data_IF_167570563038
#
_entry.id   IF_167570563038
#
_cell.length_a   1.000
_cell.length_b   1.000
_cell.length_c   1.000
_cell.angle_alpha   90.00
_cell.angle_beta   90.00
_cell.angle_gamma   90.00
#
_symmetry.space_group_name_H-M   'P 1'
#
loop_
_entity.id
_entity.type
_entity.pdbx_description
1 polymer ?
#
# COMPACT_ATOMS: atom_id res chain seq x y z
N UNK A 1 -61.91 12.74 -5.28
CA UNK A 1 -60.46 12.78 -4.92
C UNK A 1 -60.14 11.80 -5.99
N UNK A 2 -59.03 12.20 -6.78
CA UNK A 2 -57.99 11.05 -6.76
C UNK A 2 -57.53 10.13 -5.46
N UNK A 3 -57.42 8.88 -5.51
CA UNK A 3 -57.35 8.09 -4.49
C UNK A 3 -55.47 8.52 -4.02
N UNK A 4 -55.40 9.72 -2.95
CA UNK A 4 -54.14 9.71 -2.24
C UNK A 4 -54.34 9.21 -1.03
N UNK A 5 -54.06 7.94 -1.38
CA UNK A 5 -53.65 6.83 -0.37
C UNK A 5 -52.19 6.53 0.10
N UNK A 6 -51.45 8.06 -0.01
CA UNK A 6 -50.00 8.19 0.58
C UNK A 6 -50.10 9.21 1.21
N UNK A 7 -49.35 10.56 2.09
CA UNK A 7 -48.90 11.51 1.90
C UNK A 7 -48.04 11.82 1.25
N UNK A 8 -48.19 13.05 0.21
CA UNK A 8 -47.15 13.06 -0.84
C UNK A 8 -45.85 13.34 -0.02
N UNK A 9 -45.14 12.62 -0.07
CA UNK A 9 -43.50 12.72 0.39
C UNK A 9 -42.85 14.20 -0.52
N UNK A 10 -41.61 14.93 0.33
CA UNK A 10 -41.54 15.87 -0.21
C UNK A 10 -40.86 16.16 -1.54
N UNK A 11 -41.33 14.79 -2.35
CA UNK A 11 -40.56 14.56 -3.94
C UNK A 11 -41.90 14.96 -4.71
N UNK A 12 -43.01 14.83 -4.08
CA UNK A 12 -44.36 14.72 -4.65
C UNK A 12 -44.27 16.38 -5.70
N UNK A 13 -44.64 15.96 -6.95
CA UNK A 13 -45.51 17.36 -7.65
C UNK A 13 -46.99 16.96 -7.52
N UNK A 14 -47.65 18.52 -6.88
CA UNK A 14 -49.08 18.42 -6.71
C UNK A 14 -49.48 18.70 -8.35
N UNK A 15 -49.97 18.07 -8.94
CA UNK A 15 -50.69 18.14 -10.51
C UNK A 15 -51.93 19.04 -10.41
N UNK A 16 -52.74 18.90 -9.08
CA UNK A 16 -53.58 19.62 -9.16
C UNK A 16 -54.31 19.79 -7.52
N UNK A 17 -54.07 21.15 -7.07
CA UNK A 17 -54.90 21.17 -5.60
C UNK A 17 -56.33 20.36 -5.21
N UNK A 18 -56.80 19.70 -4.26
CA UNK A 18 -57.75 19.38 -4.02
C UNK A 18 -59.18 20.19 -4.46
N UNK A 19 -59.96 19.99 -5.35
CA UNK A 19 -61.67 20.85 -5.55
C UNK A 19 -61.93 19.91 -5.71
N UNK A 20 -63.44 20.57 -5.68
CA UNK A 20 -64.72 19.91 -6.06
C UNK A 20 -65.34 20.59 -7.76
N UNK A 21 -65.49 19.57 -8.44
CA UNK A 21 -66.42 20.02 -9.61
C UNK A 21 -67.85 20.23 -9.52
N UNK A 22 -68.63 20.95 -9.51
CA UNK A 22 -69.83 21.71 -10.53
C UNK A 22 -70.20 21.21 -11.73
N UNK A 23 -71.04 20.87 -11.86
CA UNK A 23 -71.50 20.83 -13.58
C UNK A 23 -72.53 22.33 -13.64
N UNK A 24 -71.89 23.11 -14.57
CA UNK A 24 -72.69 24.42 -14.96
C UNK A 24 -74.04 24.09 -15.74
N UNK A 25 -74.40 22.79 -16.25
CA UNK A 25 -75.32 22.82 -16.86
C UNK A 25 -75.83 21.11 -16.78
N UNK A 26 -76.83 20.69 -17.31
CA UNK A 26 -76.70 19.38 -17.15
C UNK A 26 -75.95 18.91 -18.28
N UNK A 27 -75.57 17.37 -17.64
CA UNK A 27 -74.63 16.95 -19.06
C UNK A 27 -75.42 15.74 -19.82
N UNK A 28 -74.76 15.58 -21.09
CA UNK A 28 -75.47 14.67 -22.38
C UNK A 28 -74.95 13.13 -21.91
N UNK A 29 -75.47 12.43 -21.86
CA UNK A 29 -74.93 11.02 -21.93
C UNK A 29 -74.63 10.43 -23.35
N UNK A 30 -73.40 9.72 -23.67
CA UNK A 30 -73.58 9.08 -24.64
C UNK A 30 -73.41 9.77 -25.94
N UNK A 31 -72.92 11.06 -25.89
CA UNK A 31 -73.17 11.81 -27.41
C UNK A 31 -71.68 11.47 -28.42
N UNK A 32 -72.10 11.32 -29.49
CA UNK A 32 -70.92 11.63 -30.56
C UNK A 32 -70.02 12.83 -30.55
N UNK A 33 -68.70 12.76 -30.41
CA UNK A 33 -67.78 13.86 -30.24
C UNK A 33 -66.46 13.74 -31.18
N UNK A 34 -66.21 14.15 -32.19
CA UNK A 34 -65.09 14.39 -32.81
C UNK A 34 -64.53 12.97 -33.29
N UNK A 35 -65.10 11.47 -33.27
CA UNK A 35 -65.19 10.28 -33.84
C UNK A 35 -65.17 9.69 -32.26
N UNK A 36 -65.57 10.30 -31.18
CA UNK A 36 -65.46 9.13 -29.96
C UNK A 36 -67.19 9.67 -29.39
N UNK A 37 -67.20 8.45 -28.34
CA UNK A 37 -69.08 8.34 -27.75
C UNK A 37 -68.12 8.25 -26.30
N UNK A 38 -67.78 9.46 -25.38
CA UNK A 38 -67.83 9.32 -23.93
C UNK A 38 -69.51 8.66 -23.53
N UNK A 39 -69.08 7.85 -22.67
CA UNK A 39 -70.31 7.62 -21.60
C UNK A 39 -71.29 9.32 -21.00
N UNK A 40 -70.41 9.64 -20.61
CA UNK A 40 -70.77 11.35 -20.05
C UNK A 40 -70.15 11.79 -20.55
N UNK A 41 -70.58 13.49 -21.35
CA UNK A 41 -69.73 14.91 -21.47
C UNK A 41 -70.83 15.54 -20.55
N UNK A 42 -70.29 16.72 -19.63
CA UNK A 42 -70.01 17.80 -18.87
C UNK A 42 -69.41 18.36 -18.95
N UNK A 43 -69.95 19.48 -18.78
CA UNK A 43 -69.48 21.01 -18.60
C UNK A 43 -69.35 21.50 -17.53
N UNK A 44 -68.48 21.61 -16.51
CA UNK A 44 -67.54 23.04 -15.56
C UNK A 44 -66.59 23.52 -15.69
N UNK A 45 -67.10 24.69 -15.07
CA UNK A 45 -66.06 26.18 -15.65
C UNK A 45 -65.79 26.58 -16.63
N UNK A 46 -67.03 26.19 -17.38
CA UNK A 46 -66.96 26.51 -18.76
C UNK A 46 -66.15 25.70 -19.38
N UNK A 47 -65.67 24.48 -19.31
CA UNK A 47 -64.83 23.02 -19.68
C UNK A 47 -65.47 21.81 -19.67
N UNK A 48 -64.95 21.63 -21.23
CA UNK A 48 -65.87 20.25 -21.52
C UNK A 48 -64.98 19.15 -20.32
N UNK A 49 -65.56 18.22 -19.92
CA UNK A 49 -64.82 17.11 -18.85
C UNK A 49 -65.51 16.10 -19.56
N UNK A 50 -64.96 15.21 -20.00
CA UNK A 50 -65.77 13.31 -20.41
C UNK A 50 -65.49 12.36 -19.45
N UNK A 51 -66.42 11.93 -19.49
CA UNK A 51 -66.90 10.52 -18.02
C UNK A 51 -66.57 9.37 -18.85
N UNK A 52 -65.76 8.40 -18.63
CA UNK A 52 -65.93 6.51 -18.93
C UNK A 52 -66.33 5.59 -17.85
N UNK A 53 -67.26 4.99 -17.92
CA UNK A 53 -67.85 4.39 -16.76
C UNK A 53 -67.57 3.13 -17.00
N UNK A 54 -66.39 2.33 -16.47
CA UNK A 54 -66.45 1.02 -16.69
C UNK A 54 -66.67 0.04 -15.50
N UNK A 55 -67.54 -0.77 -16.38
CA UNK A 55 -68.19 -2.28 -15.69
C UNK A 55 -68.12 -3.07 -16.67
N UNK A 56 -67.67 -3.76 -17.58
CA UNK A 56 -67.08 -5.05 -17.91
C UNK A 56 -65.93 -5.04 -18.78
N UNK A 57 -65.44 -3.63 -19.13
CA UNK A 57 -64.83 -3.13 -20.88
C UNK A 57 -64.28 -2.18 -20.16
N UNK A 58 -62.84 -1.76 -20.59
CA UNK A 58 -61.75 -1.37 -20.11
C UNK A 58 -61.90 -0.02 -21.39
N UNK A 59 -61.82 0.85 -21.47
CA UNK A 59 -61.60 2.20 -22.98
C UNK A 59 -60.85 1.90 -23.68
N UNK A 60 -60.80 1.19 -24.88
CA UNK A 60 -60.19 0.24 -25.61
C UNK A 60 -59.29 1.50 -26.13
N UNK A 61 -57.67 0.73 -26.63
CA UNK A 61 -56.43 1.82 -26.70
C UNK A 61 -56.83 2.82 -28.00
N UNK A 62 -57.63 2.84 -29.22
CA UNK A 62 -58.31 3.54 -29.72
C UNK A 62 -59.16 4.77 -29.60
N UNK A 63 -59.50 4.56 -28.81
CA UNK A 63 -60.55 5.29 -27.65
C UNK A 63 -59.76 6.54 -27.14
N UNK A 64 -58.76 5.57 -26.16
CA UNK A 64 -57.86 6.32 -25.29
C UNK A 64 -56.76 7.00 -25.93
N UNK A 65 -56.46 6.66 -27.32
CA UNK A 65 -56.02 7.46 -28.22
C UNK A 65 -56.32 8.98 -28.76
N UNK A 66 -57.55 8.64 -28.82
CA UNK A 66 -58.91 9.54 -29.71
C UNK A 66 -59.03 10.93 -28.78
N UNK A 67 -59.41 10.00 -26.78
CA UNK A 67 -59.52 11.65 -26.00
C UNK A 67 -58.29 12.01 -25.99
N UNK A 68 -57.18 12.06 -25.71
CA UNK A 68 -55.74 12.22 -26.34
C UNK A 68 -55.74 13.34 -26.68
N UNK A 69 -55.85 13.07 -28.22
CA UNK A 69 -55.72 14.29 -29.29
C UNK A 69 -56.69 15.40 -28.91
N UNK A 70 -58.30 15.24 -28.53
CA UNK A 70 -59.27 16.15 -28.26
C UNK A 70 -59.05 16.84 -26.88
N UNK A 71 -57.37 16.39 -26.17
CA UNK A 71 -57.39 17.54 -25.07
C UNK A 71 -58.36 17.62 -24.21
N UNK A 72 -59.08 16.93 -24.38
CA UNK A 72 -60.29 16.99 -22.91
C UNK A 72 -60.06 16.13 -22.17
N UNK A 73 -60.30 16.67 -20.25
CA UNK A 73 -60.13 16.05 -19.61
C UNK A 73 -60.87 14.89 -19.53
N UNK A 74 -60.48 13.73 -19.33
CA UNK A 74 -60.94 12.41 -19.23
C UNK A 74 -60.86 12.07 -17.99
N UNK A 75 -61.82 11.47 -17.23
CA UNK A 75 -62.50 11.08 -15.52
C UNK A 75 -62.60 9.68 -16.18
N UNK A 76 -61.68 8.50 -15.53
CA UNK A 76 -62.71 6.83 -15.76
C UNK A 76 -63.49 6.91 -14.54
N UNK A 77 -64.48 6.57 -13.92
CA UNK A 77 -64.99 5.88 -12.62
C UNK A 77 -64.77 3.85 -13.22
N UNK A 78 -64.75 3.59 -12.44
CA UNK A 78 -64.39 1.91 -12.56
C UNK A 78 -65.39 1.67 -11.08
N UNK A 79 -66.45 0.82 -11.93
CA UNK A 79 -67.75 0.65 -11.20
C UNK A 79 -67.36 -0.93 -11.69
N UNK A 80 -66.49 -1.52 -12.15
CA UNK A 80 -66.13 -3.29 -12.32
C UNK A 80 -66.49 -4.17 -11.13
N UNK A 81 -66.02 -3.78 -10.63
CA UNK A 81 -65.82 -4.75 -8.90
C UNK A 81 -67.43 -4.35 -8.03
N UNK A 82 -68.31 -3.24 -8.59
CA UNK A 82 -69.80 -3.22 -8.28
C UNK A 82 -70.97 -4.54 -8.44
N UNK A 83 -71.12 -4.70 -7.33
CA UNK A 83 -72.30 -5.85 -7.52
C UNK A 83 -73.18 -5.49 -7.80
N UNK A 84 -74.20 -6.25 -8.89
CA UNK A 84 -75.26 -5.91 -10.08
C UNK A 84 -76.68 -5.60 -8.70
N UNK A 85 -76.78 -5.94 -7.80
CA UNK A 85 -77.92 -5.34 -7.08
C UNK A 85 -77.52 -4.05 -6.14
N UNK A 86 -76.81 -3.56 -6.43
CA UNK A 86 -76.13 -2.33 -5.60
C UNK A 86 -77.50 -1.25 -5.57
N UNK A 87 -77.36 -0.35 -5.02
CA UNK A 87 -79.03 0.24 -4.63
C UNK A 87 -78.41 2.07 -5.22
N UNK A 88 -79.53 2.60 -5.69
CA UNK A 88 -79.38 4.17 -6.08
C UNK A 88 -78.90 5.09 -5.17
N UNK A 89 -78.68 4.92 -3.88
CA UNK A 89 -77.89 5.87 -2.82
C UNK A 89 -76.21 5.03 -3.19
N UNK A 90 -75.85 3.86 -2.89
CA UNK A 90 -74.66 3.61 -3.21
C UNK A 90 -74.12 3.80 -4.67
N UNK A 91 -74.85 3.58 -5.71
CA UNK A 91 -74.21 4.50 -6.59
C UNK A 91 -74.08 5.77 -6.93
N UNK A 92 -75.31 6.06 -6.25
CA UNK A 92 -74.64 7.86 -6.59
C UNK A 92 -73.10 8.33 -5.54
N UNK A 93 -73.22 7.61 -4.52
CA UNK A 93 -71.65 7.78 -3.37
C UNK A 93 -70.84 7.01 -4.57
N UNK A 94 -70.69 6.13 -4.79
CA UNK A 94 -69.37 5.87 -5.67
C UNK A 94 -69.33 6.55 -7.03
N UNK A 95 -70.40 7.50 -7.27
CA UNK A 95 -70.03 8.27 -8.85
C UNK A 95 -70.16 9.43 -8.50
N UNK A 96 -70.54 9.82 -7.55
CA UNK A 96 -70.07 11.40 -7.44
C UNK A 96 -69.74 11.64 -5.90
N UNK A 97 -70.07 11.32 -5.33
CA UNK A 97 -69.37 11.46 -3.67
C UNK A 97 -68.27 11.21 -2.88
N UNK A 98 -68.02 10.00 -3.26
CA UNK A 98 -66.91 9.14 -3.14
C UNK A 98 -65.73 9.54 -4.17
N UNK A 99 -64.72 8.69 -4.09
CA UNK A 99 -63.86 8.93 -4.87
C UNK A 99 -62.96 7.77 -5.04
N UNK A 100 -62.91 6.99 -4.51
CA UNK A 100 -62.56 5.41 -4.92
C UNK A 100 -63.31 5.13 -6.35
N UNK A 101 -62.01 4.06 -6.94
CA UNK A 101 -62.82 4.25 -8.17
C UNK A 101 -62.32 5.17 -9.51
N UNK A 102 -61.81 6.11 -9.36
CA UNK A 102 -61.72 7.31 -10.06
C UNK A 102 -60.51 7.93 -10.45
N UNK A 103 -59.77 7.54 -11.25
CA UNK A 103 -58.50 8.28 -12.34
C UNK A 103 -59.05 9.22 -13.51
N UNK A 104 -58.17 9.54 -13.71
CA UNK A 104 -58.10 10.81 -14.90
C UNK A 104 -57.13 9.69 -16.11
N UNK A 105 -57.91 9.77 -16.93
CA UNK A 105 -57.67 8.85 -18.32
C UNK A 105 -56.40 9.85 -19.52
N UNK A 106 -56.98 11.23 -19.36
CA UNK A 106 -56.19 12.16 -19.69
C UNK A 106 -56.50 13.34 -18.42
N UNK A 107 -54.87 14.32 -18.44
CA UNK A 107 -55.02 15.49 -17.70
C UNK A 107 -54.32 16.73 -18.33
N UNK A 108 -54.95 17.46 -19.45
CA UNK A 108 -54.06 18.45 -19.64
C UNK A 108 -52.71 18.70 -19.08
N UNK A 109 -52.46 18.99 -17.67
CA UNK A 109 -51.37 19.36 -17.11
C UNK A 109 -50.30 18.18 -16.78
N UNK A 110 -50.66 17.26 -17.31
CA UNK A 110 -49.63 15.78 -16.70
C UNK A 110 -48.70 16.32 -17.51
N UNK A 111 -48.53 16.69 -18.86
CA UNK A 111 -46.93 16.78 -19.06
C UNK A 111 -46.49 18.02 -18.75
N UNK A 112 -46.49 19.41 -18.62
CA UNK A 112 -46.22 20.91 -17.51
C UNK A 112 -45.92 19.86 -16.27
N UNK A 113 -46.39 19.30 -15.49
CA UNK A 113 -46.35 18.90 -14.19
C UNK A 113 -45.12 17.55 -14.53
N UNK A 114 -44.96 17.17 -15.61
CA UNK A 114 -43.89 15.77 -15.70
C UNK A 114 -42.56 16.59 -16.26
N UNK A 115 -43.03 17.81 -16.79
CA UNK A 115 -41.80 18.31 -17.30
C UNK A 115 -40.88 19.25 -16.06
N UNK A 116 -41.81 19.46 -15.12
CA UNK A 116 -41.52 20.38 -13.86
C UNK A 116 -41.14 19.44 -12.71
N UNK A 117 -41.25 18.35 -12.65
CA UNK A 117 -40.45 17.70 -11.74
C UNK A 117 -39.46 17.31 -12.10
N UNK A 118 -38.74 16.68 -13.70
CA UNK A 118 -37.70 16.53 -14.33
C UNK A 118 -36.15 17.60 -14.04
N UNK A 119 -37.05 18.60 -14.15
CA UNK A 119 -36.26 20.01 -13.99
C UNK A 119 -35.83 20.34 -12.99
N UNK A 120 -36.59 19.66 -11.92
CA UNK A 120 -36.19 19.97 -10.30
C UNK A 120 -35.24 18.82 -10.23
N UNK A 121 -35.41 17.55 -10.52
CA UNK A 121 -34.59 16.45 -10.22
C UNK A 121 -32.79 16.64 -11.03
N UNK A 122 -32.98 17.41 -11.91
CA UNK A 122 -31.84 17.99 -12.94
C UNK A 122 -31.18 18.89 -12.20
N UNK A 123 -31.62 19.76 -11.82
CA UNK A 123 -30.87 20.91 -11.11
C UNK A 123 -30.37 20.54 -9.47
N UNK A 124 -31.29 19.63 -8.88
CA UNK A 124 -30.56 18.43 -7.91
C UNK A 124 -29.73 18.01 -8.02
N UNK A 125 -30.02 17.12 -8.96
CA UNK A 125 -28.12 16.38 -8.55
C UNK A 125 -27.13 17.23 -9.49
N UNK A 126 -27.40 18.54 -10.80
CA UNK A 126 -26.61 19.19 -10.89
C UNK A 126 -25.41 19.61 -9.64
N UNK A 127 -26.44 20.23 -8.49
CA UNK A 127 -26.07 20.39 -7.20
C UNK A 127 -25.05 19.79 -6.75
N UNK A 128 -25.86 18.31 -6.57
CA UNK A 128 -24.95 17.11 -5.75
C UNK A 128 -23.35 17.14 -6.61
N UNK A 129 -23.75 16.79 -7.79
CA UNK A 129 -22.59 16.66 -8.55
C UNK A 129 -21.60 17.96 -8.39
N UNK A 130 -21.81 18.86 -8.25
CA UNK A 130 -20.98 20.30 -7.95
C UNK A 130 -20.18 20.24 -6.70
N UNK A 131 -21.29 19.34 -5.37
CA UNK A 131 -20.44 19.61 -4.27
C UNK A 131 -19.32 18.66 -4.17
N UNK A 132 -19.70 17.56 -4.88
CA UNK A 132 -18.33 16.37 -5.23
C UNK A 132 -17.41 17.14 -5.78
N UNK A 133 -17.67 17.34 -6.64
CA UNK A 133 -16.32 18.26 -7.83
C UNK A 133 -15.86 19.58 -6.61
N UNK A 134 -16.30 19.62 -6.13
CA UNK A 134 -15.61 20.36 -4.67
C UNK A 134 -14.79 20.09 -3.81
N UNK A 135 -15.41 19.18 -3.17
CA UNK A 135 -14.62 18.01 -2.82
C UNK A 135 -13.14 17.42 -2.91
N UNK A 136 -13.80 16.57 -4.16
CA UNK A 136 -12.07 16.60 -5.26
C UNK A 136 -11.59 16.92 -5.47
N UNK A 137 -12.03 18.27 -6.13
CA UNK A 137 -10.73 20.05 -6.10
C UNK A 137 -9.74 19.50 -4.83
N UNK A 138 -10.74 19.72 -3.60
CA UNK A 138 -9.99 20.26 -2.62
C UNK A 138 -8.77 19.00 -2.19
N UNK A 139 -9.36 17.56 -1.96
CA UNK A 139 -8.71 16.60 -2.17
C UNK A 139 -7.33 16.27 -2.81
N UNK A 140 -7.27 16.78 -4.15
CA UNK A 140 -6.48 16.94 -5.17
C UNK A 140 -5.40 18.05 -4.80
N UNK A 141 -5.65 19.36 -4.27
CA UNK A 141 -5.21 20.52 -4.06
C UNK A 141 -4.39 20.24 -2.46
N UNK A 142 -4.54 19.20 -1.55
CA UNK A 142 -4.43 18.81 -0.62
C UNK A 142 -2.90 17.72 -1.02
N UNK A 143 -3.36 16.93 -1.67
CA UNK A 143 -2.24 16.00 -2.01
C UNK A 143 -1.21 16.71 -3.14
N UNK A 144 -1.81 17.54 -3.76
CA UNK A 144 -0.29 18.45 -4.82
C UNK A 144 0.36 19.23 -3.89
N UNK A 145 -0.44 20.26 -2.58
CA UNK A 145 0.90 20.35 -1.59
C UNK A 145 1.15 19.36 -0.90
N UNK A 146 1.02 18.57 -0.16
CA UNK A 146 1.38 17.62 0.17
C UNK A 146 3.10 16.74 -0.53
N UNK A 147 2.55 16.51 -1.66
CA UNK A 147 3.81 16.09 -2.80
C UNK A 147 4.88 17.09 -3.47
N UNK A 148 4.40 18.51 -3.51
CA UNK A 148 5.02 19.72 -3.19
C UNK A 148 5.72 19.83 -1.96
N UNK A 149 5.09 19.47 -0.88
CA UNK A 149 6.53 20.10 0.14
C UNK A 149 7.47 18.42 1.11
N UNK A 150 6.91 17.59 0.11
CA UNK A 150 7.84 16.28 0.14
C UNK A 150 9.23 16.38 -1.09
N UNK A 151 8.65 17.14 -2.74
CA UNK A 151 9.45 17.08 -3.07
C UNK A 151 10.54 18.51 -2.53
N UNK A 152 9.92 19.58 -1.90
CA UNK A 152 11.14 20.25 -1.38
C UNK A 152 11.88 19.86 -0.39
N UNK A 153 11.25 18.96 0.37
CA UNK A 153 12.29 18.70 1.57
C UNK A 153 13.33 17.64 1.20
N UNK A 154 13.09 16.92 0.06
CA UNK A 154 14.02 15.95 -1.15
C UNK A 154 14.82 16.72 -1.37
N UNK A 155 14.72 18.24 -2.20
CA UNK A 155 15.79 19.10 -2.33
C UNK A 155 16.40 19.47 -1.40
N UNK A 156 15.34 19.96 -0.36
CA UNK A 156 16.77 20.59 0.50
C UNK A 156 17.67 19.24 1.20
N UNK A 157 17.41 18.41 1.19
CA UNK A 157 17.98 17.43 1.51
C UNK A 157 19.63 17.38 0.52
N UNK A 158 18.96 16.90 -0.56
CA UNK A 158 20.02 17.21 -1.95
C UNK A 158 21.12 18.33 -1.50
N UNK A 159 20.64 19.78 -1.78
CA UNK A 159 21.39 20.61 -1.15
C UNK A 159 22.21 20.19 -0.10
N UNK A 160 21.72 20.08 0.74
CA UNK A 160 22.61 19.42 2.11
C UNK A 160 23.40 18.84 1.71
N UNK A 161 23.19 17.29 0.91
CA UNK A 161 24.55 16.33 1.05
C UNK A 161 25.66 16.98 -0.45
N UNK A 162 24.94 17.95 -1.21
CA UNK A 162 25.86 18.28 -2.10
C UNK A 162 26.57 19.18 -1.32
N UNK A 163 26.35 20.58 -0.93
CA UNK A 163 27.12 21.44 0.96
C UNK A 163 27.96 20.28 1.16
N UNK A 164 27.89 19.53 1.54
CA UNK A 164 28.45 18.63 2.54
C UNK A 164 29.75 17.52 1.41
N UNK A 165 29.64 17.43 0.10
CA UNK A 165 30.45 17.13 -0.58
C UNK A 165 31.40 17.88 -1.20
N UNK A 166 30.89 19.01 -1.80
CA UNK A 166 31.67 19.90 -1.91
C UNK A 166 32.61 20.33 -1.07
N UNK A 167 32.28 21.10 0.53
CA UNK A 167 33.51 21.07 1.21
C UNK A 167 34.26 20.00 1.82
N UNK A 168 33.96 18.61 1.64
CA UNK A 168 35.36 17.45 1.65
C UNK A 168 35.94 17.37 0.40
N UNK A 169 35.07 17.82 -0.54
CA UNK A 169 35.77 17.55 -1.90
C UNK A 169 37.41 18.86 -1.78
N UNK A 170 36.95 19.87 -1.44
CA UNK A 170 37.52 21.04 -1.38
C UNK A 170 38.55 21.06 0.20
N UNK A 171 38.92 19.96 0.56
CA UNK A 171 39.63 19.42 1.39
C UNK A 171 41.21 19.22 1.33
N UNK A 172 41.87 19.66 1.35
CA UNK A 172 43.32 18.40 1.86
C UNK A 172 43.55 17.40 2.43
N UNK A 173 43.95 16.58 2.02
CA UNK A 173 44.18 15.36 2.37
C UNK A 173 44.59 15.11 3.98
N UNK A 174 45.28 15.92 4.39
CA UNK A 174 45.31 15.99 5.76
C UNK A 174 43.86 16.44 6.51
N UNK A 175 43.13 17.21 6.23
CA UNK A 175 41.61 17.71 6.54
C UNK A 175 41.05 16.58 6.21
N UNK A 176 41.03 15.46 4.83
CA UNK A 176 39.76 14.48 5.45
C UNK A 176 40.26 13.47 6.13
N UNK A 177 41.80 13.18 6.53
CA UNK A 177 42.16 12.48 7.53
C UNK A 177 41.76 12.52 8.82
N UNK A 178 41.98 14.52 9.38
CA UNK A 178 41.76 14.71 10.26
C UNK A 178 39.92 14.58 10.56
N UNK A 179 39.19 14.94 9.44
CA UNK A 179 37.90 14.21 9.56
C UNK A 179 37.14 12.90 9.73
N UNK A 180 38.03 12.10 9.30
CA UNK A 180 37.97 10.82 9.39
C UNK A 180 38.37 10.11 10.38
N UNK A 181 39.53 10.52 11.33
CA UNK A 181 39.77 10.04 12.31
C UNK A 181 38.79 10.50 13.69
N UNK A 182 38.28 11.78 13.62
CA UNK A 182 37.29 12.15 14.55
C UNK A 182 36.23 11.29 14.58
N UNK A 183 35.74 10.86 13.02
CA UNK A 183 34.95 9.85 12.95
C UNK A 183 35.09 8.42 13.21
N UNK A 184 35.58 8.05 13.27
CA UNK A 184 36.21 6.67 13.28
C UNK A 184 36.53 6.25 14.88
N UNK A 185 36.63 7.69 15.47
CA UNK A 185 37.27 7.49 16.67
C UNK A 185 38.62 6.94 17.47
N UNK A 186 39.42 6.50 16.27
CA UNK A 186 40.92 6.25 16.59
C UNK A 186 41.94 6.84 15.49
N UNK A 187 43.33 7.47 15.86
CA UNK A 187 44.08 7.98 15.09
C UNK A 187 44.30 6.78 14.14
N UNK A 188 45.26 7.65 12.91
CA UNK A 188 45.17 6.90 10.98
C UNK A 188 46.17 5.95 11.91
N UNK A 189 46.85 5.95 12.33
CA UNK A 189 48.04 5.29 12.97
C UNK A 189 47.47 3.90 13.39
N UNK A 190 46.63 3.74 14.30
CA UNK A 190 45.69 2.70 14.75
C UNK A 190 44.58 2.40 14.14
N UNK A 191 44.54 2.70 12.71
CA UNK A 191 43.26 2.16 12.10
C UNK A 191 43.96 0.87 11.16
N UNK A 192 42.93 -0.50 11.52
CA UNK A 192 43.26 -1.40 11.20
C UNK A 192 44.04 -1.70 9.67
N UNK A 193 45.05 -2.83 9.37
CA UNK A 193 45.45 -2.96 7.77
C UNK A 193 44.96 -2.90 6.85
N UNK A 194 42.78 -3.05 6.83
CA UNK A 194 42.62 -3.66 5.94
C UNK A 194 42.15 -2.30 5.16
N UNK A 195 42.23 -0.98 5.85
CA UNK A 195 42.12 0.22 5.79
C UNK A 195 43.72 0.98 5.03
N UNK A 196 43.29 1.33 3.83
CA UNK A 196 44.47 1.36 3.25
C UNK A 196 44.46 -0.12 2.31
N UNK A 197 44.12 -1.25 1.91
CA UNK A 197 44.51 -2.17 1.11
C UNK A 197 45.01 -1.50 -0.24
N UNK A 198 45.78 -2.77 -1.14
CA UNK A 198 45.94 -2.31 -2.13
C UNK A 198 44.27 -2.72 -3.07
N UNK A 199 43.50 -2.10 -4.03
CA UNK A 199 42.88 -2.32 -4.74
C UNK A 199 42.75 -2.28 -6.25
N UNK A 200 41.74 -3.08 -7.24
CA UNK A 200 42.32 -3.32 -8.86
C UNK A 200 41.32 -1.42 -8.86
N UNK A 201 41.80 -0.66 -9.73
CA UNK A 201 40.89 0.55 -10.16
C UNK A 201 41.09 1.48 -8.75
N UNK A 202 41.67 1.50 -7.70
CA UNK A 202 42.20 2.46 -6.77
C UNK A 202 42.44 4.09 -7.38
N UNK A 203 43.50 3.61 -8.25
CA UNK A 203 44.09 4.90 -9.42
C UNK A 203 42.49 6.20 -9.71
N UNK A 204 41.26 5.07 -10.17
CA UNK A 204 40.53 6.27 -10.65
C UNK A 204 39.47 7.36 -9.86
N UNK A 205 39.77 6.56 -8.31
CA UNK A 205 39.19 7.93 -7.29
C UNK A 205 40.24 9.13 -6.72
N UNK A 206 41.42 8.91 -7.59
CA UNK A 206 42.34 10.04 -7.09
C UNK A 206 42.65 10.73 -6.13
N UNK A 207 42.47 9.79 -4.72
CA UNK A 207 42.92 9.57 -3.23
C UNK A 207 43.17 8.74 -3.34
N UNK A 208 44.22 9.05 -1.87
CA UNK A 208 44.90 7.84 -1.34
C UNK A 208 43.81 6.58 -0.81
N UNK A 209 44.09 5.36 -0.88
CA UNK A 209 43.04 4.32 -0.93
C UNK A 209 42.87 3.80 0.86
N UNK A 210 43.57 4.79 1.58
CA UNK A 210 43.06 4.45 3.14
C UNK A 210 42.01 5.55 3.19
N UNK A 211 42.42 7.26 2.33
CA UNK A 211 41.20 8.13 2.76
C UNK A 211 39.90 7.25 1.96
N UNK A 212 39.27 7.02 0.99
CA UNK A 212 38.67 6.28 0.66
C UNK A 212 37.68 5.14 1.35
N UNK A 213 38.50 4.10 1.43
CA UNK A 213 38.33 3.04 2.02
C UNK A 213 37.41 3.64 3.76
N UNK A 214 38.35 3.91 3.99
CA UNK A 214 38.26 4.53 5.47
C UNK A 214 36.29 5.50 5.69
N UNK A 215 36.41 6.18 4.56
CA UNK A 215 35.26 6.65 4.33
C UNK A 215 34.34 5.89 3.96
N UNK A 216 34.24 5.31 3.09
CA UNK A 216 33.60 3.76 2.66
C UNK A 216 33.23 3.18 4.21
N UNK A 217 33.85 2.27 4.75
CA UNK A 217 33.64 2.25 5.85
C UNK A 217 33.17 3.34 6.94
N UNK A 218 33.23 4.46 7.43
CA UNK A 218 32.76 5.47 8.06
C UNK A 218 31.00 5.22 7.86
N UNK A 219 30.99 5.47 6.15
CA UNK A 219 29.45 5.36 5.80
C UNK A 219 28.24 4.46 6.06
N UNK A 220 28.90 3.39 5.16
CA UNK A 220 28.35 2.25 4.97
C UNK A 220 28.44 0.82 6.06
N UNK A 221 28.66 1.17 6.95
CA UNK A 221 29.31 0.16 7.80
C UNK A 221 29.14 0.75 9.19
N UNK A 222 30.18 1.95 9.52
CA UNK A 222 30.25 2.04 10.96
C UNK A 222 28.68 2.80 11.54
N UNK A 223 28.36 1.77 12.75
CA UNK A 223 27.27 1.72 13.52
C UNK A 223 26.18 1.52 13.00
N UNK A 224 26.26 0.65 11.55
CA UNK A 224 24.61 0.45 10.90
C UNK A 224 24.07 -0.70 11.40
N UNK A 225 24.57 -1.49 12.13
CA UNK A 225 23.52 -2.46 13.10
C UNK A 225 22.67 -2.49 13.80
N UNK A 226 23.33 -1.07 14.75
CA UNK A 226 22.25 0.06 15.60
C UNK A 226 21.24 0.70 14.89
N UNK A 227 21.08 0.76 13.84
CA UNK A 227 20.30 1.69 13.20
C UNK A 227 18.90 0.71 12.03
N UNK A 228 20.06 0.21 11.86
CA UNK A 228 19.29 -1.28 10.78
C UNK A 228 19.82 -2.44 10.75
N UNK A 229 19.19 -3.37 11.77
CA UNK A 229 20.03 -4.75 11.89
C UNK A 229 19.99 -5.51 10.15
N UNK A 230 19.61 -5.41 9.23
CA UNK A 230 19.28 -6.05 8.42
C UNK A 230 19.70 -4.89 7.10
N UNK A 231 19.95 -3.56 7.16
CA UNK A 231 20.84 -3.00 6.50
C UNK A 231 21.98 -3.93 5.41
N UNK A 232 21.82 -3.52 4.18
CA UNK A 232 22.62 -3.95 3.20
C UNK A 232 23.89 -3.29 2.24
N UNK A 233 24.60 -3.67 2.25
CA UNK A 233 25.83 -2.95 1.74
C UNK A 233 26.05 -3.63 0.13
N UNK A 234 25.40 -2.81 -1.45
CA UNK A 234 25.93 -3.41 -2.36
C UNK A 234 26.89 -2.16 -3.11
N UNK A 235 27.79 -2.66 -3.56
CA UNK A 235 28.57 -2.35 -4.68
C UNK A 235 28.35 -1.32 -5.03
N UNK A 236 27.20 -1.21 -5.86
CA UNK A 236 26.44 -0.28 -6.62
C UNK A 236 26.44 1.35 -5.70
N UNK A 237 25.57 0.73 -4.23
CA UNK A 237 25.15 1.87 -3.65
C UNK A 237 26.77 2.51 -3.05
N UNK A 238 27.71 1.48 -3.09
CA UNK A 238 28.91 2.99 -2.68
C UNK A 238 29.67 3.03 -3.60
N UNK A 239 29.57 2.61 -4.45
CA UNK A 239 30.25 3.41 -6.20
C UNK A 239 29.70 4.43 -6.22
N UNK A 240 28.32 4.98 -6.70
CA UNK A 240 27.66 5.90 -6.69
C UNK A 240 28.26 6.58 -5.96
N UNK A 241 27.91 6.58 -4.48
CA UNK A 241 28.17 7.51 -3.58
C UNK A 241 29.87 7.96 -3.73
N UNK A 242 30.38 6.83 -3.87
CA UNK A 242 31.51 7.62 -4.10
C UNK A 242 31.85 8.62 -5.28
N UNK A 243 31.48 8.20 -6.39
CA UNK A 243 31.58 9.10 -7.50
C UNK A 243 30.95 10.48 -7.42
N UNK A 244 29.66 10.52 -6.56
CA UNK A 244 29.52 11.76 -6.05
C UNK A 244 30.22 12.60 -5.34
N UNK A 245 30.86 11.79 -4.28
CA UNK A 245 31.28 12.25 -3.00
C UNK A 245 32.89 12.58 -3.44
N UNK A 246 33.64 12.19 -4.24
CA UNK A 246 34.58 12.76 -5.03
C UNK A 246 34.97 13.51 -6.15
N UNK A 247 33.72 13.29 -6.89
CA UNK A 247 33.70 13.87 -8.04
C UNK A 247 34.28 13.23 -8.67
N UNK A 248 33.99 12.25 -9.14
CA UNK A 248 34.95 10.87 -10.17
C UNK A 248 34.12 11.21 -11.68
N UNK A 249 34.92 11.69 -12.10
CA UNK A 249 34.49 11.47 -14.12
C UNK A 249 33.56 10.34 -14.39
N UNK A 250 32.27 10.32 -15.04
CA UNK A 250 31.51 8.96 -15.49
C UNK A 250 32.21 7.81 -16.15
N UNK A 251 33.48 8.58 -16.65
CA UNK A 251 34.14 7.66 -17.62
C UNK A 251 34.85 6.29 -16.87
N UNK A 252 35.64 7.05 -15.79
CA UNK A 252 35.81 5.83 -14.58
C UNK A 252 35.46 4.64 -13.82
N UNK A 253 33.90 5.12 -14.28
CA UNK A 253 32.71 4.07 -13.03
C UNK A 253 33.07 2.75 -12.77
N UNK A 254 33.45 2.54 -14.42
CA UNK A 254 33.44 0.79 -13.79
C UNK A 254 34.85 0.67 -13.09
N UNK A 255 35.91 0.71 -12.93
CA UNK A 255 37.25 1.35 -12.46
C UNK A 255 36.85 1.29 -10.81
N UNK A 256 35.77 2.13 -10.49
CA UNK A 256 34.93 2.64 -9.15
C UNK A 256 34.68 1.20 -9.03
N UNK A 257 33.91 0.62 -9.50
CA UNK A 257 32.93 -0.23 -8.84
C UNK A 257 33.90 -1.50 -8.49
N UNK A 258 34.90 -1.40 -9.95
CA UNK A 258 35.54 -2.73 -9.08
C UNK A 258 36.84 -2.58 -8.08
N UNK A 259 37.34 -1.62 -7.62
CA UNK A 259 37.49 -0.84 -6.50
C UNK A 259 36.86 -1.09 -5.16
N UNK A 260 35.74 -0.90 -5.27
CA UNK A 260 34.88 -1.37 -4.52
C UNK A 260 34.64 -2.56 -4.05
N UNK A 261 34.49 -3.34 -5.12
CA UNK A 261 34.50 -4.77 -5.18
C UNK A 261 35.42 -5.56 -4.53
N UNK A 262 36.39 -5.32 -4.56
CA UNK A 262 37.81 -5.74 -4.23
C UNK A 262 37.93 -5.27 -2.89
N UNK A 263 37.62 -3.95 -2.39
CA UNK A 263 37.49 -3.19 -1.01
C UNK A 263 36.29 -4.31 -0.15
N UNK A 264 35.30 -4.75 -0.75
CA UNK A 264 34.07 -5.17 0.05
C UNK A 264 34.68 -6.43 0.47
N UNK A 265 35.04 -7.17 -0.37
CA UNK A 265 35.75 -8.66 -0.74
C UNK A 265 36.68 -8.79 0.79
N UNK A 266 37.94 -7.33 0.57
CA UNK A 266 38.84 -7.73 1.76
C UNK A 266 38.02 -7.70 3.12
N UNK A 267 36.79 -6.09 3.22
CA UNK A 267 35.96 -6.72 4.38
C UNK A 267 35.37 -8.10 4.45
N UNK A 268 35.10 -8.66 4.05
CA UNK A 268 34.17 -10.26 3.83
C UNK A 268 35.37 -11.05 4.15
N UNK A 269 36.67 -10.71 3.90
CA UNK A 269 37.87 -11.80 4.71
C UNK A 269 38.30 -11.50 5.63
N UNK A 270 37.96 -10.24 6.22
CA UNK A 270 38.21 -9.82 7.93
C UNK A 270 37.00 -10.00 8.40
N UNK A 271 35.87 -10.18 7.82
CA UNK A 271 34.45 -11.32 9.01
C UNK A 271 33.83 -9.69 9.28
N UNK A 272 33.94 -8.37 8.62
CA UNK A 272 33.07 -7.27 8.77
C UNK A 272 31.78 -7.19 7.72
N UNK A 273 32.07 -7.99 6.61
CA UNK A 273 30.79 -8.21 5.82
C UNK A 273 30.38 -10.01 5.74
N UNK A 274 29.48 -10.37 4.88
CA UNK A 274 29.06 -11.61 4.27
C UNK A 274 28.35 -11.51 3.26
N UNK A 275 29.09 -12.22 2.51
CA UNK A 275 28.15 -11.84 0.59
C UNK A 275 27.42 -13.13 0.82
N UNK A 276 25.73 -12.06 0.35
CA UNK A 276 24.80 -13.03 0.00
C UNK A 276 24.42 -13.70 -1.01
N UNK A 277 24.24 -12.37 -2.15
CA UNK A 277 24.26 -12.55 -3.55
C UNK A 277 25.03 -11.65 -4.45
N UNK A 278 25.38 -12.51 -5.06
CA UNK A 278 26.32 -11.46 -6.47
C UNK A 278 27.12 -10.15 -5.86
N UNK A 279 27.09 -9.14 -5.69
CA UNK A 279 27.22 -7.71 -5.13
C UNK A 279 26.70 -6.67 -3.74
N UNK A 280 25.92 -7.82 -2.89
CA UNK A 280 25.37 -7.60 -2.15
C UNK A 280 25.86 -8.50 -0.60
N UNK A 281 26.00 -7.40 0.24
CA UNK A 281 26.68 -8.04 1.64
C UNK A 281 25.87 -7.72 2.82
N UNK A 282 25.83 -8.29 3.39
CA UNK A 282 25.07 -9.00 4.81
C UNK A 282 26.64 -7.95 6.02
N UNK A 283 26.44 -6.71 6.98
CA UNK A 283 27.51 -6.55 7.62
C UNK A 283 26.91 -7.27 9.20
N UNK A 284 28.41 -7.80 9.30
CA UNK A 284 28.38 -8.76 10.53
C UNK A 284 29.24 -7.93 11.88
N UNK A 285 29.68 -6.93 11.73
CA UNK A 285 30.35 -6.13 12.52
C UNK A 285 30.80 -4.67 11.83
N UNK A 286 30.43 -3.81 12.47
CA UNK A 286 29.97 -2.52 12.33
C UNK A 286 30.59 -1.53 13.21
N UNK A 287 31.81 -2.27 14.00
CA UNK A 287 32.80 -1.05 14.92
C UNK A 287 34.06 -1.73 14.17
N UNK A 288 34.95 -0.51 14.60
CA UNK A 288 36.58 -0.93 13.58
C UNK A 288 37.42 -1.04 14.93
N UNK A 289 38.36 -2.49 14.04
CA UNK A 289 39.03 -3.12 14.53
C UNK A 289 40.48 -2.90 15.45
N UNK A 290 41.21 -3.56 14.94
CA UNK A 290 42.08 -3.57 15.54
C UNK A 290 43.99 -4.32 14.58
N UNK A 291 43.14 -4.75 13.74
CA UNK A 291 43.67 -5.88 12.41
C UNK A 291 45.02 -5.60 11.98
N UNK A 292 46.26 -5.56 12.44
CA UNK A 292 47.57 -5.65 12.00
C UNK A 292 47.82 -6.43 10.64
N UNK A 293 46.80 -7.07 10.46
CA UNK A 293 46.92 -7.80 8.92
C UNK A 293 45.88 -8.48 8.22
N UNK A 294 45.71 -7.85 7.21
CA UNK A 294 44.20 -8.64 6.46
C UNK A 294 44.62 -10.34 6.51
N UNK A 295 43.63 -11.27 6.64
CA UNK A 295 43.59 -12.76 6.32
C UNK A 295 43.51 -12.97 4.91
N UNK A 296 44.59 -14.04 4.55
CA UNK A 296 44.45 -14.55 3.28
C UNK A 296 43.20 -15.44 3.56
N UNK A 297 42.88 -15.81 2.06
CA UNK A 297 42.24 -16.73 2.15
C UNK A 297 42.69 -18.27 2.54
N UNK A 298 43.73 -18.18 2.10
CA UNK A 298 44.95 -19.54 2.97
C UNK A 298 44.99 -19.60 3.93
N UNK A 299 45.25 -18.51 4.37
CA UNK A 299 45.58 -18.57 6.13
C UNK A 299 44.35 -18.53 7.08
N UNK A 300 43.87 -18.15 6.60
CA UNK A 300 41.95 -19.03 7.33
C UNK A 300 41.45 -20.23 7.05
N UNK A 301 41.99 -20.85 5.61
CA UNK A 301 41.59 -21.88 5.37
C UNK A 301 43.02 -23.18 5.99
N UNK A 302 43.72 -22.40 6.47
CA UNK A 302 45.02 -23.61 7.31
C UNK A 302 44.70 -23.03 9.12
N UNK A 303 44.21 -21.97 9.56
CA UNK A 303 43.59 -22.00 11.08
C UNK A 303 42.53 -22.62 11.34
N UNK A 304 41.84 -22.47 10.38
CA UNK A 304 40.22 -23.60 10.23
C UNK A 304 40.93 -25.25 10.34
N UNK A 305 41.47 -25.29 9.35
CA UNK A 305 42.21 -27.00 9.84
C UNK A 305 42.88 -26.93 10.63
N UNK A 306 44.29 -26.07 11.34
CA UNK A 306 44.72 -26.22 12.42
C UNK A 306 43.84 -26.56 13.42
N UNK A 307 42.85 -25.80 13.79
CA UNK A 307 41.60 -25.12 15.07
C UNK A 307 40.92 -26.87 15.22
N UNK A 308 40.48 -27.08 13.45
CA UNK A 308 39.70 -28.45 13.97
C UNK A 308 40.48 -29.63 13.82
N UNK A 309 42.14 -29.73 13.97
CA UNK A 309 43.10 -31.03 13.70
C UNK A 309 42.85 -31.57 14.74
N UNK A 310 42.19 -32.99 14.67
CA UNK A 310 42.57 -33.62 15.96
C UNK A 310 41.10 -33.61 16.30
N UNK A 311 40.29 -33.06 16.27
CA UNK A 311 38.79 -33.16 16.86
C UNK A 311 37.78 -33.68 15.91
N UNK A 312 37.14 -34.59 16.03
CA UNK A 312 35.59 -35.95 15.65
C UNK A 312 34.67 -35.29 16.65
N UNK A 313 33.65 -35.64 15.53
CA UNK A 313 32.14 -35.52 16.30
C UNK A 313 31.81 -35.89 17.58
N UNK A 314 31.54 -35.77 18.27
CA UNK A 314 31.14 -36.82 19.67
C UNK A 314 29.86 -37.84 19.25
N UNK A 315 29.94 -38.91 19.94
CA UNK A 315 28.72 -39.58 19.58
C UNK A 315 27.37 -39.68 20.10
N UNK A 316 27.66 -39.11 21.11
CA UNK A 316 26.20 -38.52 21.48
C UNK A 316 25.89 -37.36 21.07
N UNK A 317 24.31 -36.63 21.55
CA UNK A 317 23.96 -35.48 21.01
C UNK A 317 24.25 -34.21 22.18
N UNK A 318 24.12 -33.02 22.16
CA UNK A 318 24.65 -32.52 23.19
C UNK A 318 23.13 -31.45 23.79
N UNK A 319 22.56 -31.82 25.20
CA UNK A 319 21.38 -31.60 25.46
C UNK A 319 21.75 -29.55 25.93
N UNK A 320 20.44 -29.07 26.38
CA UNK A 320 20.48 -27.54 26.45
C UNK A 320 20.77 -27.25 28.21
N UNK A 321 21.33 -28.50 28.83
CA UNK A 321 22.45 -27.85 30.17
C UNK A 321 23.71 -27.59 29.64
N UNK A 322 24.40 -29.06 28.61
CA UNK A 322 25.60 -28.67 28.26
C UNK A 322 25.81 -27.29 27.51
N UNK A 323 24.99 -26.97 26.31
CA UNK A 323 25.09 -25.99 25.83
C UNK A 323 25.26 -24.58 26.36
N UNK A 324 23.87 -24.25 27.93
CA UNK A 324 24.35 -23.34 28.58
C UNK A 324 25.64 -23.23 29.20
N UNK A 325 26.26 -24.76 30.07
CA UNK A 325 27.34 -24.88 30.78
C UNK A 325 28.34 -23.96 29.82
N UNK A 326 28.40 -24.42 28.32
CA UNK A 326 29.65 -24.12 27.21
C UNK A 326 29.54 -22.92 27.15
N UNK A 327 28.33 -22.04 27.04
CA UNK A 327 28.37 -20.81 26.55
C UNK A 327 28.95 -19.98 27.54
N UNK A 328 29.15 -20.46 28.91
CA UNK A 328 29.13 -19.46 30.28
C UNK A 328 30.77 -19.76 30.52
N UNK A 329 31.18 -20.84 30.61
CA UNK A 329 32.55 -21.42 30.29
C UNK A 329 33.49 -20.98 29.24
N UNK A 330 32.89 -21.02 28.44
CA UNK A 330 33.49 -19.80 27.00
C UNK A 330 33.51 -18.35 26.96
N UNK A 331 32.52 -17.94 27.95
CA UNK A 331 32.07 -16.41 27.44
C UNK A 331 31.98 -15.71 26.27
N UNK A 332 31.41 -16.97 25.66
CA UNK A 332 30.40 -16.53 24.30
C UNK A 332 29.35 -15.89 24.64
N UNK A 333 28.77 -15.26 24.08
CA UNK A 333 27.57 -14.37 23.88
C UNK A 333 26.57 -15.26 22.98
N UNK A 334 25.79 -15.87 22.98
CA UNK A 334 24.65 -16.00 22.02
C UNK A 334 23.15 -15.24 21.84
N UNK A 335 22.74 -15.36 21.01
CA UNK A 335 21.20 -14.71 20.74
C UNK A 335 20.30 -15.67 21.00
N UNK A 336 19.24 -15.05 21.78
CA UNK A 336 18.10 -16.51 21.92
C UNK A 336 17.89 -17.24 20.67
N UNK A 337 17.34 -16.41 19.76
CA UNK A 337 17.28 -17.16 17.91
C UNK A 337 18.34 -18.12 17.53
N UNK A 338 19.52 -17.29 17.58
CA UNK A 338 21.09 -18.53 17.60
C UNK A 338 21.04 -19.67 18.25
N UNK A 339 20.60 -18.94 19.81
CA UNK A 339 20.41 -20.66 20.61
C UNK A 339 19.50 -22.03 19.70
N UNK A 340 18.27 -20.79 19.83
CA UNK A 340 17.14 -22.52 19.17
C UNK A 340 17.99 -23.05 18.05
N UNK A 341 18.65 -22.32 17.17
CA UNK A 341 18.99 -22.85 15.74
C UNK A 341 20.09 -24.06 16.33
N UNK A 342 21.28 -23.63 17.08
CA UNK A 342 22.20 -24.38 17.28
C UNK A 342 21.99 -25.25 18.17
N UNK A 343 21.54 -25.56 18.97
CA UNK A 343 20.32 -26.76 20.11
C UNK A 343 20.00 -27.71 19.49
N UNK A 344 18.96 -27.60 18.32
CA UNK A 344 18.38 -28.09 17.50
C UNK A 344 19.53 -28.82 16.70
N UNK A 345 20.65 -27.95 16.16
CA UNK A 345 21.56 -29.08 15.28
C UNK A 345 22.13 -30.17 16.53
N UNK A 346 22.31 -29.70 17.78
CA UNK A 346 23.38 -30.50 18.70
C UNK A 346 22.49 -31.60 18.90
N UNK A 347 21.12 -31.82 19.06
CA UNK A 347 19.92 -32.12 19.31
C UNK A 347 19.96 -33.38 18.36
N UNK A 348 20.07 -32.67 16.93
CA UNK A 348 19.68 -33.69 16.09
C UNK A 348 21.04 -34.19 14.89
N UNK A 349 21.78 -35.44 15.32
CA UNK A 349 22.81 -35.78 14.49
C UNK A 349 22.92 -35.82 13.23
N UNK A 350 21.40 -36.14 12.41
CA UNK A 350 21.26 -36.29 11.23
C UNK A 350 21.67 -34.89 10.39
N UNK A 351 21.64 -33.60 11.11
CA UNK A 351 21.65 -32.29 10.66
C UNK A 351 23.03 -31.62 10.48
N UNK A 352 23.82 -32.48 11.00
CA UNK A 352 25.43 -32.45 11.08
C UNK A 352 25.51 -32.16 10.24
N UNK A 353 26.46 -31.22 9.25
CA UNK A 353 26.95 -30.91 8.23
C UNK A 353 28.36 -31.63 7.83
N UNK A 354 28.88 -31.96 6.13
CA UNK A 354 29.28 -33.21 5.70
C UNK A 354 30.74 -33.32 6.53
N UNK A 355 31.10 -32.21 7.12
CA UNK A 355 32.58 -32.22 8.05
C UNK A 355 32.75 -31.09 8.78
N UNK A 356 33.45 -31.45 9.86
CA UNK A 356 33.74 -30.65 11.02
C UNK A 356 34.25 -29.52 10.77
N UNK A 357 34.69 -29.41 9.82
CA UNK A 357 35.81 -27.76 9.51
C UNK A 357 34.47 -27.15 9.28
N UNK A 358 33.99 -27.81 7.69
CA UNK A 358 32.79 -26.46 7.59
C UNK A 358 31.77 -26.37 8.86
N UNK A 359 31.53 -27.38 9.88
CA UNK A 359 30.66 -26.88 10.64
C UNK A 359 31.14 -25.76 11.57
N UNK A 360 32.20 -26.22 12.18
CA UNK A 360 33.22 -25.02 12.67
C UNK A 360 32.96 -23.58 12.36
N UNK A 361 33.21 -24.03 11.25
CA UNK A 361 33.10 -22.10 10.52
C UNK A 361 31.58 -21.97 10.40
N UNK A 362 30.88 -22.62 10.31
CA UNK A 362 28.99 -22.04 10.23
C UNK A 362 29.17 -21.38 11.40
N UNK A 363 29.87 -22.57 12.60
CA UNK A 363 29.32 -21.60 13.96
C UNK A 363 29.99 -20.61 14.63
N UNK A 364 31.06 -20.34 14.08
CA UNK A 364 32.52 -19.08 14.31
C UNK A 364 31.27 -17.82 13.55
N UNK A 365 30.91 -18.13 11.97
CA UNK A 365 30.09 -17.27 11.54
C UNK A 365 29.08 -16.57 12.14
N UNK A 366 28.56 -17.59 12.81
CA UNK A 366 26.78 -17.43 12.63
C UNK A 366 27.10 -16.53 14.54
N UNK A 367 27.69 -17.26 15.13
CA UNK A 367 28.16 -17.07 16.59
C UNK A 367 28.80 -15.34 16.66
N UNK A 368 29.87 -15.07 15.56
CA UNK A 368 30.69 -14.16 15.55
C UNK A 368 31.72 -13.57 16.12
N UNK A 369 32.40 -15.34 16.29
CA UNK A 369 33.85 -15.70 17.23
C UNK A 369 34.74 -15.68 15.96
N UNK A 370 36.24 -16.21 16.75
CA UNK A 370 36.79 -16.69 16.04
C UNK A 370 36.69 -18.38 15.96
N UNK A 371 37.18 -18.56 15.14
CA UNK A 371 36.76 -20.26 14.47
C UNK A 371 37.88 -21.22 15.89
N UNK A 372 38.85 -20.80 16.64
CA UNK A 372 39.36 -21.03 17.65
C UNK A 372 38.70 -21.20 18.92
N UNK A 373 37.62 -20.48 19.25
CA UNK A 373 36.65 -20.16 20.30
C UNK A 373 35.06 -20.31 19.95
N UNK A 374 35.11 -21.68 18.15
CA UNK A 374 33.90 -21.77 17.78
C UNK A 374 34.30 -23.32 18.53
N UNK A 375 35.42 -23.72 17.73
CA UNK A 375 36.08 -25.13 18.81
C UNK A 375 36.16 -25.01 20.31
N UNK A 376 36.44 -24.30 20.88
CA UNK A 376 36.56 -24.28 22.26
C UNK A 376 34.72 -24.56 22.45
N UNK A 377 34.03 -23.51 22.33
CA UNK A 377 32.66 -23.72 22.46
C UNK A 377 32.01 -25.19 22.04
N UNK A 378 32.41 -25.71 20.98
CA UNK A 378 31.77 -26.87 20.29
C UNK A 378 32.55 -28.03 21.73
N UNK A 379 33.40 -28.27 22.03
CA UNK A 379 34.27 -28.88 22.96
C UNK A 379 33.69 -29.03 24.03
N UNK A 380 33.46 -27.91 24.68
CA UNK A 380 32.68 -27.68 26.26
C UNK A 380 31.23 -28.04 25.88
N UNK A 381 30.79 -28.03 25.06
CA UNK A 381 29.28 -28.80 24.44
C UNK A 381 29.04 -29.88 24.73
N UNK A 382 30.26 -30.67 24.39
CA UNK A 382 30.68 -31.78 24.02
C UNK A 382 29.79 -32.47 22.74
N UNK A 383 30.31 -31.57 21.53
CA UNK A 383 29.84 -31.78 20.58
C UNK A 383 31.12 -32.50 19.98
N UNK A 384 32.18 -31.70 19.90
CA UNK A 384 33.42 -32.44 19.21
C UNK A 384 34.23 -33.01 20.35
N UNK A 385 34.94 -34.35 20.60
CA UNK A 385 35.83 -34.76 20.83
C UNK A 385 37.15 -34.98 20.37
N UNK A 386 38.41 -35.01 21.37
CA UNK A 386 39.45 -35.11 20.96
C UNK A 386 39.54 -36.53 20.59
N UNK A 387 39.74 -36.55 18.85
CA UNK A 387 40.45 -38.09 18.61
C UNK A 387 41.19 -38.67 18.86
N UNK A 388 40.99 -39.93 19.83
CA UNK A 388 42.19 -40.73 20.24
C UNK A 388 42.70 -41.12 18.93
N UNK A 389 44.32 -40.75 19.28
CA UNK A 389 45.27 -41.05 18.56
C UNK A 389 45.51 -42.48 18.09
#
# INVERSE_FOLDING_TARGET
>A
MCQLHKQPSREDITLCVEHTLHWDVAGEAEVWVDGIRPDFRGICQDKVIFVEVTVTHEPDLPKLGALKRLQTPTLEIDLSAVPRDVTAPEVRRLVIDATEGKRWLFYPGEAEARARLTALRTQRDAAAYAELDEVYWEERRLDAALNASRADAIADRLVKIEKNNARFRSATPTQKLAFLTAKLGKPVTAWPAILGHDVRGAPAINVSTRIWQADVFRRHILLQLARNPNQRVTVETVADWLIERYDIASSKSTSVRVAVWDFLSVLERADYLRRRVRQEFEILRDVLGDETQVPSTEAKARALETATRGYCWARGGADASQFWSAVRKTGVHVAPSEATMLLRAWQEPRLRMSNEAAYVQSVATRLRIPVEKAVELLVAAGVFVQAAA
#
